data_IF_984286597757
#
_entry.id   IF_984286597757
#
_cell.length_a   1.000
_cell.length_b   1.000
_cell.length_c   1.000
_cell.angle_alpha   90.00
_cell.angle_beta   90.00
_cell.angle_gamma   90.00
#
_symmetry.space_group_name_H-M   'P 1'
#
loop_
_entity.id
_entity.type
_entity.pdbx_description
1 polymer ?
#
# COMPACT_ATOMS: atom_id res chain seq x y z
N UNK A 1 6.74 -36.02 -21.92
CA UNK A 1 6.31 -35.37 -20.84
C UNK A 1 7.81 -34.70 -20.27
N UNK A 2 7.66 -33.26 -19.74
CA UNK A 2 8.94 -32.82 -19.90
C UNK A 2 9.76 -33.08 -18.77
N UNK A 3 11.17 -33.73 -18.68
CA UNK A 3 11.96 -33.74 -17.53
C UNK A 3 12.47 -32.93 -16.95
N UNK A 4 11.97 -33.44 -15.52
CA UNK A 4 12.05 -32.34 -14.44
C UNK A 4 13.66 -32.00 -14.09
N UNK A 5 14.49 -33.94 -14.05
CA UNK A 5 15.78 -33.53 -13.59
C UNK A 5 16.44 -32.43 -14.57
N UNK A 6 16.34 -31.82 -15.73
CA UNK A 6 17.05 -30.94 -16.82
C UNK A 6 16.87 -29.78 -16.20
N UNK A 7 16.06 -28.98 -15.50
CA UNK A 7 15.87 -28.21 -14.45
C UNK A 7 16.32 -28.01 -13.64
N UNK A 8 16.41 -29.11 -12.20
CA UNK A 8 16.88 -29.67 -11.40
C UNK A 8 18.58 -29.76 -11.50
N UNK A 9 18.87 -30.23 -12.08
CA UNK A 9 20.18 -30.32 -12.36
C UNK A 9 21.36 -29.12 -12.81
N UNK A 10 20.43 -27.77 -13.29
CA UNK A 10 20.97 -26.87 -14.10
C UNK A 10 20.62 -25.57 -13.46
N UNK A 11 21.63 -25.37 -12.33
CA UNK A 11 21.11 -23.76 -11.82
C UNK A 11 20.50 -22.70 -12.17
N UNK A 12 21.08 -22.49 -13.72
CA UNK A 12 21.29 -21.19 -14.22
C UNK A 12 19.52 -21.41 -14.57
N UNK A 13 19.39 -22.26 -15.11
CA UNK A 13 17.72 -23.01 -15.52
C UNK A 13 16.64 -22.71 -14.37
N UNK A 14 17.16 -23.01 -13.50
CA UNK A 14 16.32 -22.95 -11.73
C UNK A 14 16.27 -21.46 -11.40
N UNK A 15 17.32 -20.94 -11.74
CA UNK A 15 17.28 -19.32 -11.40
C UNK A 15 16.41 -18.60 -12.11
N UNK A 16 16.69 -18.23 -13.59
CA UNK A 16 15.69 -18.22 -14.18
C UNK A 16 14.09 -18.29 -13.85
N UNK A 17 14.13 -19.47 -13.84
CA UNK A 17 12.62 -20.18 -13.62
C UNK A 17 12.00 -19.44 -12.10
N UNK A 18 12.64 -19.92 -11.25
CA UNK A 18 12.44 -18.41 -10.22
C UNK A 18 12.06 -17.17 -10.38
N UNK A 19 13.07 -16.57 -11.18
CA UNK A 19 12.82 -14.97 -11.30
C UNK A 19 11.45 -15.24 -12.48
N UNK A 20 11.40 -15.78 -13.01
CA UNK A 20 10.27 -15.48 -13.74
C UNK A 20 8.68 -16.06 -13.10
N UNK A 21 8.97 -16.71 -12.13
CA UNK A 21 7.64 -17.48 -11.12
C UNK A 21 7.27 -16.39 -10.50
N UNK A 22 8.49 -15.99 -9.77
CA UNK A 22 8.07 -14.67 -8.48
C UNK A 22 7.65 -13.41 -9.10
N UNK A 23 8.19 -13.16 -10.47
CA UNK A 23 7.87 -11.62 -11.42
C UNK A 23 6.30 -11.58 -11.53
N UNK A 24 6.01 -12.83 -11.89
CA UNK A 24 4.12 -12.84 -12.42
C UNK A 24 3.58 -12.01 -11.32
N UNK A 25 3.73 -12.41 -10.22
CA UNK A 25 2.92 -11.50 -9.18
C UNK A 25 3.14 -10.32 -9.32
N UNK A 26 3.92 -9.68 -8.92
CA UNK A 26 4.63 -8.54 -8.69
C UNK A 26 4.03 -7.31 -10.46
N UNK A 27 4.03 -8.10 -11.04
CA UNK A 27 3.84 -7.84 -12.93
C UNK A 27 1.94 -7.27 -12.43
N UNK A 28 1.23 -8.44 -11.92
CA UNK A 28 0.22 -9.09 -11.91
C UNK A 28 -0.72 -7.74 -10.93
N UNK A 29 -0.14 -7.37 -10.26
CA UNK A 29 -0.93 -6.72 -9.11
C UNK A 29 -0.41 -5.65 -8.90
N UNK A 30 1.28 -5.00 -9.19
CA UNK A 30 1.60 -3.23 -8.85
C UNK A 30 1.65 -2.76 -10.16
N UNK A 31 1.38 -3.30 -11.53
CA UNK A 31 1.73 -2.95 -12.76
C UNK A 31 -0.04 -2.41 -12.89
N UNK A 32 -0.80 -3.02 -13.11
CA UNK A 32 -2.11 -1.60 -13.47
C UNK A 32 -2.11 -1.14 -12.63
N UNK A 33 -2.14 -0.85 -11.25
CA UNK A 33 -2.32 0.41 -10.95
C UNK A 33 -1.39 1.60 -10.79
N UNK A 34 -0.31 1.34 -11.45
CA UNK A 34 0.46 3.02 -12.42
C UNK A 34 -0.74 3.49 -13.22
N UNK A 35 -1.37 2.65 -14.34
CA UNK A 35 -2.20 2.98 -15.23
C UNK A 35 -3.60 2.69 -15.12
N UNK A 36 -3.95 2.34 -14.19
CA UNK A 36 -5.54 2.24 -13.86
C UNK A 36 -6.49 3.72 -12.98
N UNK A 37 -6.48 4.69 -13.91
CA UNK A 37 -6.94 5.90 -13.37
C UNK A 37 -8.46 5.96 -12.70
N UNK A 38 -9.12 4.59 -12.78
CA UNK A 38 -10.40 4.47 -12.66
C UNK A 38 -10.39 3.91 -11.01
N UNK A 39 -9.08 3.42 -10.13
CA UNK A 39 -9.38 3.31 -9.37
C UNK A 39 -8.85 4.18 -7.90
N UNK A 40 -8.77 5.59 -8.65
CA UNK A 40 -8.47 7.13 -8.31
C UNK A 40 -9.96 7.52 -8.01
N UNK A 41 -10.93 8.01 -7.15
CA UNK A 41 -11.92 8.35 -6.86
C UNK A 41 -11.52 9.77 -6.60
N UNK A 42 -12.21 10.59 -7.70
CA UNK A 42 -12.21 12.06 -7.44
C UNK A 42 -12.35 12.98 -6.25
N UNK A 43 -11.93 12.87 -4.86
CA UNK A 43 -12.63 13.77 -3.85
C UNK A 43 -11.66 15.24 -4.01
N UNK A 44 -12.77 15.89 -3.65
CA UNK A 44 -13.01 17.54 -3.71
C UNK A 44 -12.23 17.83 -2.61
N UNK A 45 -11.12 18.75 -2.51
CA UNK A 45 -10.25 19.98 -1.73
C UNK A 45 -9.24 18.71 -1.31
N UNK A 46 -8.17 18.02 -1.52
CA UNK A 46 -7.42 17.28 -1.48
C UNK A 46 -6.12 17.91 -1.59
N UNK A 47 -5.25 18.18 -1.26
CA UNK A 47 -4.30 19.17 -1.56
C UNK A 47 -2.72 18.86 -1.43
N UNK A 48 -1.88 18.87 -1.90
CA UNK A 48 -0.45 18.71 -1.29
C UNK A 48 -0.56 19.41 0.59
N UNK A 49 0.46 18.85 1.14
CA UNK A 49 0.76 19.11 2.54
C UNK A 49 1.13 20.74 2.71
N UNK A 50 0.74 21.54 3.05
CA UNK A 50 1.50 22.70 3.46
C UNK A 50 2.92 22.24 3.63
N UNK A 51 3.48 23.82 3.84
CA UNK A 51 5.39 22.97 4.85
C UNK A 51 5.39 22.88 6.04
N UNK A 52 4.54 23.35 7.08
CA UNK A 52 4.05 22.98 8.73
C UNK A 52 3.19 21.70 8.80
N UNK A 53 2.42 21.35 7.73
CA UNK A 53 1.67 19.86 7.54
C UNK A 53 2.64 18.65 7.65
N UNK A 54 3.39 19.07 6.45
CA UNK A 54 4.54 18.20 6.11
C UNK A 54 5.35 17.96 6.92
N UNK A 55 6.24 19.10 7.57
CA UNK A 55 7.03 19.01 8.43
C UNK A 55 6.23 18.11 9.79
N UNK A 56 5.35 18.76 10.21
CA UNK A 56 4.10 17.47 11.30
C UNK A 56 4.49 16.09 10.87
N UNK A 57 3.92 15.48 9.59
CA UNK A 57 3.63 14.61 9.23
C UNK A 57 5.59 13.87 9.13
N UNK A 58 6.68 14.40 9.09
CA UNK A 58 8.00 13.85 8.89
C UNK A 58 7.80 14.20 10.93
N UNK A 59 7.45 14.29 11.65
CA UNK A 59 7.34 13.95 12.81
C UNK A 59 6.85 12.95 13.46
N UNK A 60 5.22 12.86 12.75
CA UNK A 60 4.64 11.43 13.30
C UNK A 60 5.50 10.38 12.39
N UNK A 61 6.02 10.39 11.20
CA UNK A 61 7.06 9.40 10.78
C UNK A 61 7.60 9.05 11.65
N UNK A 62 8.97 10.30 12.41
CA UNK A 62 10.00 9.82 12.84
C UNK A 62 9.56 9.35 14.50
N UNK A 63 8.35 9.34 15.22
CA UNK A 63 7.92 9.02 16.22
C UNK A 63 7.29 8.19 16.32
N UNK A 64 7.14 7.31 14.73
CA UNK A 64 6.66 6.00 14.99
C UNK A 64 5.09 5.81 15.32
N UNK A 65 4.28 7.12 14.95
CA UNK A 65 3.25 7.02 15.32
C UNK A 65 2.25 5.86 14.69
N UNK A 66 2.93 5.45 13.61
CA UNK A 66 2.47 4.56 12.49
C UNK A 66 2.04 3.27 12.95
N UNK A 67 2.96 2.94 14.27
CA UNK A 67 3.02 1.74 14.91
C UNK A 67 2.17 1.30 15.86
N UNK A 68 1.18 2.38 16.18
CA UNK A 68 0.12 2.74 17.00
C UNK A 68 -1.46 3.21 16.72
N UNK A 69 -1.23 3.51 15.31
CA UNK A 69 -2.73 4.21 14.94
C UNK A 69 -2.34 4.45 13.69
N UNK A 70 -3.43 3.64 13.20
CA UNK A 70 -3.69 3.56 11.49
C UNK A 70 -4.43 4.87 10.97
N UNK A 71 -4.20 5.10 9.64
CA UNK A 71 -4.74 5.98 8.84
C UNK A 71 -5.58 5.36 7.73
N UNK A 72 -6.77 4.61 8.12
CA UNK A 72 -7.24 3.73 6.69
C UNK A 72 -8.59 2.96 7.77
N UNK A 73 -9.63 3.85 7.36
CA UNK A 73 -10.99 3.70 7.94
C UNK A 73 -11.35 2.39 6.83
N UNK A 74 -11.94 1.37 7.74
CA UNK A 74 -12.60 0.37 6.57
C UNK A 74 -13.92 0.21 6.26
N UNK A 75 -14.68 -0.12 5.44
CA UNK A 75 -15.69 0.09 4.69
C UNK A 75 -16.72 -0.97 5.54
N UNK A 76 -16.48 -0.79 6.92
CA UNK A 76 -18.05 -1.72 7.14
C UNK A 76 -18.52 -0.65 8.37
N UNK A 77 -19.60 -1.15 9.32
CA UNK A 77 -20.72 0.03 9.51
C UNK A 77 -20.25 0.69 10.90
N UNK A 78 -19.63 -0.83 12.05
CA UNK A 78 -19.23 -0.23 13.00
C UNK A 78 -17.69 0.39 13.02
N UNK A 79 -17.05 0.49 11.69
CA UNK A 79 -15.68 1.77 11.67
C UNK A 79 -16.40 3.13 11.14
N UNK A 80 -17.06 3.14 10.56
CA UNK A 80 -17.83 4.10 10.03
C UNK A 80 -18.46 4.95 11.02
N UNK A 81 -19.03 4.20 12.09
CA UNK A 81 -19.99 5.06 13.48
C UNK A 81 -18.70 5.20 14.28
N UNK A 82 -17.51 4.75 14.28
CA UNK A 82 -16.53 5.15 15.36
C UNK A 82 -15.36 6.11 14.90
N UNK A 83 -14.99 6.16 13.32
CA UNK A 83 -14.37 7.09 12.58
C UNK A 83 -14.24 8.02 11.87
N UNK A 84 -15.71 7.48 11.00
CA UNK A 84 -16.37 8.67 9.88
C UNK A 84 -16.41 7.69 8.88
N UNK A 85 -16.48 8.74 7.59
CA UNK A 85 -16.55 7.77 5.95
C UNK A 85 -15.01 6.88 6.21
N UNK A 86 -15.81 6.15 5.51
CA UNK A 86 -14.33 5.01 4.97
C UNK A 86 -13.34 5.48 4.55
N UNK A 87 -11.89 5.33 4.25
CA UNK A 87 -11.00 5.95 3.71
C UNK A 87 -10.86 5.65 1.95
N UNK A 88 -11.01 6.80 1.00
CA UNK A 88 -10.86 6.66 -0.31
C UNK A 88 -9.39 6.59 -0.40
N UNK A 89 -8.94 6.20 -1.61
CA UNK A 89 -7.80 5.79 -2.31
C UNK A 89 -6.97 7.47 -2.69
N UNK A 90 -7.73 8.02 -3.09
CA UNK A 90 -7.31 9.75 -3.29
C UNK A 90 -7.32 10.06 -2.20
N UNK A 91 -6.99 10.33 -0.95
CA UNK A 91 -6.87 10.94 -0.10
C UNK A 91 -5.34 10.46 0.68
N UNK A 92 -4.79 9.72 0.30
CA UNK A 92 -3.27 9.50 0.44
C UNK A 92 -2.74 9.05 -1.12
N UNK A 93 -3.06 10.26 -1.50
CA UNK A 93 -2.36 10.12 -3.12
C UNK A 93 -0.81 10.99 -3.01
N UNK A 94 -1.22 11.99 -2.48
CA UNK A 94 0.13 13.02 -2.04
C UNK A 94 1.14 12.24 -1.01
N UNK A 95 0.82 10.88 -0.11
CA UNK A 95 1.72 10.89 0.70
C UNK A 95 2.61 9.80 0.43
N UNK A 96 3.80 10.40 0.71
CA UNK A 96 4.95 9.51 0.80
C UNK A 96 6.17 9.30 1.83
N UNK A 97 6.02 8.24 2.33
CA UNK A 97 5.41 6.87 2.05
C UNK A 97 4.16 6.79 2.54
N UNK A 98 3.27 5.89 2.36
CA UNK A 98 1.77 5.89 2.80
C UNK A 98 1.75 5.98 4.27
N UNK A 99 0.68 6.25 4.77
CA UNK A 99 0.14 6.27 6.29
C UNK A 99 -0.75 5.23 6.98
N UNK A 100 -1.02 4.27 5.91
CA UNK A 100 -1.81 3.10 6.35
C UNK A 100 -1.05 2.10 7.46
N UNK A 101 -1.99 2.04 8.54
CA UNK A 101 -1.66 1.04 9.56
C UNK A 101 -1.52 0.02 9.80
N UNK A 102 -0.91 -1.02 10.03
CA UNK A 102 -1.11 -2.55 10.20
C UNK A 102 -1.66 -2.90 11.64
N UNK A 103 -1.54 -1.92 12.64
CA UNK A 103 -1.82 -2.21 13.90
C UNK A 103 -2.60 -0.85 14.31
N UNK A 104 -3.46 -1.35 15.27
CA UNK A 104 -4.46 -0.19 16.38
C UNK A 104 -4.26 -0.50 17.50
N UNK A 105 -3.16 -0.36 17.93
CA UNK A 105 -2.81 0.08 19.78
C UNK A 105 -4.02 1.22 20.34
N UNK A 106 -4.08 2.71 19.41
CA UNK A 106 -4.61 3.56 19.90
C UNK A 106 -5.65 3.45 18.71
N UNK A 107 -6.93 4.62 18.68
CA UNK A 107 -7.53 4.41 17.15
C UNK A 107 -6.77 4.95 16.09
N UNK A 108 -7.48 4.84 15.02
CA UNK A 108 -7.53 5.65 13.69
C UNK A 108 -7.46 6.48 14.00
N UNK A 109 -6.77 7.34 12.77
CA UNK A 109 -6.70 8.87 13.17
C UNK A 109 -6.71 9.68 11.74
#
# INVERSE_FOLDING_TARGET
MFDHGKIERNSILMVVGILVVVAIGGIVELAPLFYLESTIEKVKGVRPYSPLELAGRNIYVREGCYNCHSQMVRPFRDEIERYGHYSLAAESMYDHPFQWGSKRTGPDL
#
